data_IF_024459102299
#
_entry.id   IF_024459102299
#
_cell.length_a   1.000
_cell.length_b   1.000
_cell.length_c   1.000
_cell.angle_alpha   90.00
_cell.angle_beta   90.00
_cell.angle_gamma   90.00
#
_symmetry.space_group_name_H-M   'P 1'
#
loop_
_entity.id
_entity.type
_entity.pdbx_description
1 polymer ?
#
# COMPACT_ATOMS: atom_id res chain seq x y z
N UNK A 1 2.15 -17.08 1.15
CA UNK A 1 3.14 -16.31 0.07
C UNK A 1 4.13 -15.67 1.10
N UNK A 2 5.30 -16.16 1.12
CA UNK A 2 6.52 -15.53 1.75
C UNK A 2 6.51 -13.63 1.14
N UNK A 3 7.42 -13.20 2.11
CA UNK A 3 8.05 -11.80 1.58
C UNK A 3 8.62 -11.89 0.13
N UNK A 4 9.40 -12.83 0.28
CA UNK A 4 10.69 -13.39 -0.75
C UNK A 4 9.42 -13.95 -2.32
N UNK A 5 8.74 -14.99 -1.96
CA UNK A 5 7.71 -15.28 -2.81
C UNK A 5 7.36 -14.08 -3.95
N UNK A 6 6.68 -13.32 -2.94
CA UNK A 6 5.72 -12.19 -3.70
C UNK A 6 6.86 -11.17 -4.50
N UNK A 7 8.10 -10.77 -4.10
CA UNK A 7 8.64 -10.45 -4.43
C UNK A 7 9.33 -10.97 -5.94
N UNK A 8 9.38 -11.89 -5.69
CA UNK A 8 9.69 -12.51 -7.14
C UNK A 8 8.80 -12.61 -8.12
N UNK A 9 7.10 -12.83 -7.54
CA UNK A 9 6.02 -12.77 -8.20
C UNK A 9 6.32 -11.30 -8.83
N UNK A 10 6.47 -9.93 -8.22
CA UNK A 10 6.73 -8.77 -8.67
C UNK A 10 7.77 -8.69 -9.71
N UNK A 11 8.91 -9.57 -9.36
CA UNK A 11 10.42 -8.96 -10.54
C UNK A 11 9.71 -9.71 -11.98
N UNK A 12 8.59 -11.38 -11.72
CA UNK A 12 8.28 -11.87 -13.38
C UNK A 12 7.05 -10.72 -13.82
N UNK A 13 6.14 -9.83 -12.95
CA UNK A 13 5.95 -9.42 -13.43
C UNK A 13 6.17 -7.87 -14.51
N UNK A 14 7.73 -7.84 -13.85
CA UNK A 14 8.80 -6.39 -14.05
C UNK A 14 7.96 -5.17 -13.20
N UNK A 15 7.74 -5.48 -11.92
CA UNK A 15 7.51 -4.17 -11.06
C UNK A 15 8.27 -4.27 -10.00
N UNK A 16 8.50 -3.12 -9.23
CA UNK A 16 8.54 -2.77 -8.12
C UNK A 16 7.81 -2.55 -7.21
N UNK A 17 8.12 -3.14 -6.12
CA UNK A 17 6.74 -3.08 -4.84
C UNK A 17 6.49 -1.42 -4.89
N UNK A 18 7.33 -0.26 -5.20
CA UNK A 18 6.36 1.08 -5.45
C UNK A 18 5.40 1.12 -6.22
N UNK A 19 5.79 0.37 -7.69
CA UNK A 19 4.73 0.31 -8.45
C UNK A 19 3.77 -0.47 -8.20
N UNK A 20 3.85 -1.31 -7.98
CA UNK A 20 2.59 -2.34 -6.83
C UNK A 20 2.03 -1.74 -6.28
N UNK A 21 2.38 -1.03 -5.16
CA UNK A 21 1.72 -0.28 -4.41
C UNK A 21 1.06 1.05 -5.04
N UNK A 22 1.60 1.44 -5.92
CA UNK A 22 0.74 2.45 -6.96
C UNK A 22 -0.38 2.03 -7.55
N UNK A 23 -0.31 0.92 -8.50
CA UNK A 23 -1.34 0.09 -9.08
C UNK A 23 -2.40 -0.09 -8.04
N UNK A 24 -1.58 -0.53 -6.80
CA UNK A 24 -3.11 -1.03 -5.57
C UNK A 24 -3.95 -0.23 -4.52
N UNK A 25 -3.29 1.23 -4.96
CA UNK A 25 -3.25 2.36 -4.18
C UNK A 25 -3.27 2.50 -3.05
N UNK A 26 -1.71 1.78 -2.67
CA UNK A 26 -1.33 1.73 -1.38
C UNK A 26 -0.28 2.83 -0.78
N UNK A 27 0.09 3.13 0.42
CA UNK A 27 1.52 3.22 0.93
C UNK A 27 2.50 2.28 0.68
N UNK A 28 3.63 2.52 0.00
CA UNK A 28 5.05 1.79 -0.34
C UNK A 28 5.19 0.92 1.08
N UNK A 29 4.85 1.83 2.20
CA UNK A 29 5.77 1.51 3.67
C UNK A 29 4.85 0.14 4.10
N UNK A 30 3.69 0.59 4.04
CA UNK A 30 2.69 -0.62 3.94
C UNK A 30 3.42 -2.06 3.51
N UNK A 31 3.86 -1.72 2.78
CA UNK A 31 4.18 -3.07 2.05
C UNK A 31 5.42 -3.56 2.32
N UNK A 32 6.30 -2.77 2.22
CA UNK A 32 7.65 -2.85 2.75
C UNK A 32 8.08 -3.86 4.11
N UNK A 33 6.71 -3.44 4.99
CA UNK A 33 6.48 -3.41 6.64
C UNK A 33 6.59 -4.98 6.51
N UNK A 34 5.73 -5.72 5.48
CA UNK A 34 5.72 -7.26 5.65
C UNK A 34 7.03 -8.00 5.21
N UNK A 35 7.82 -7.23 5.21
CA UNK A 35 9.28 -7.86 5.01
C UNK A 35 9.71 -8.35 6.24
N UNK A 36 9.62 -7.26 7.32
CA UNK A 36 10.05 -7.99 8.97
C UNK A 36 8.84 -8.95 8.91
N UNK A 37 7.52 -9.33 9.12
CA UNK A 37 6.64 -10.22 9.07
C UNK A 37 6.75 -11.72 8.52
N UNK A 38 7.74 -11.17 7.19
CA UNK A 38 8.11 -13.02 6.31
C UNK A 38 7.06 -13.31 5.42
N UNK A 39 5.48 -12.82 5.64
CA UNK A 39 4.83 -12.78 4.84
C UNK A 39 4.05 -12.11 4.51
N UNK A 40 3.33 -12.12 2.91
CA UNK A 40 2.17 -11.12 3.07
C UNK A 40 1.06 -11.83 2.98
N UNK A 41 -0.36 -10.62 3.07
CA UNK A 41 -1.47 -10.93 3.35
C UNK A 41 -2.25 -11.92 1.88
N UNK A 42 -3.16 -12.34 1.84
CA UNK A 42 -3.75 -13.17 1.28
C UNK A 42 -3.66 -12.59 -0.29
N UNK A 43 -4.60 -11.24 0.04
CA UNK A 43 -5.31 -10.33 -1.02
C UNK A 43 -3.80 -10.25 -2.18
N UNK A 44 -2.93 -9.41 -1.39
CA UNK A 44 -1.69 -9.07 -2.53
C UNK A 44 -0.84 -10.07 -2.71
N UNK A 45 -1.28 -11.64 -2.20
CA UNK A 45 -0.51 -12.53 -2.69
C UNK A 45 -1.09 -13.06 -3.58
N UNK A 46 -2.61 -13.02 -3.68
CA UNK A 46 -3.12 -12.91 -5.29
C UNK A 46 -3.08 -12.47 -6.36
N UNK A 47 -3.35 -10.97 -5.70
CA UNK A 47 -3.07 -10.05 -6.83
C UNK A 47 -1.71 -10.07 -7.62
N UNK A 48 -0.63 -10.48 -7.02
CA UNK A 48 1.17 -10.49 -7.60
C UNK A 48 0.97 -11.71 -8.30
N UNK A 49 0.50 -12.90 -7.61
CA UNK A 49 0.69 -14.26 -8.52
C UNK A 49 -0.34 -14.02 -10.18
N UNK A 50 -1.54 -13.35 -9.92
CA UNK A 50 -2.32 -13.24 -11.26
C UNK A 50 -1.33 -12.49 -12.05
N UNK A 51 -0.56 -11.03 -11.35
CA UNK A 51 0.59 -9.85 -12.37
C UNK A 51 1.34 -10.71 -12.72
N UNK A 52 1.94 -11.42 -12.30
CA UNK A 52 3.22 -12.19 -12.86
C UNK A 52 2.66 -13.18 -13.74
N UNK A 53 1.24 -13.45 -13.85
CA UNK A 53 1.38 -14.88 -14.88
C UNK A 53 0.15 -14.06 -16.11
N UNK A 54 0.14 -12.87 -16.14
CA UNK A 54 -0.56 -12.28 -17.19
C UNK A 54 0.64 -11.18 -17.92
N UNK A 55 1.90 -11.14 -16.94
CA UNK A 55 3.25 -10.65 -17.70
C UNK A 55 3.57 -11.68 -18.27
N UNK A 56 3.36 -12.85 -18.09
CA UNK A 56 4.35 -14.49 -18.81
C UNK A 56 3.34 -14.60 -20.14
N UNK A 57 2.24 -13.93 -20.33
CA UNK A 57 1.19 -14.49 -21.30
C UNK A 57 1.18 -12.97 -21.87
N UNK A 58 2.25 -12.40 -21.79
CA UNK A 58 2.26 -11.22 -22.54
C UNK A 58 1.17 -9.74 -22.28
N UNK A 59 0.13 -10.15 -21.51
CA UNK A 59 -1.50 -9.41 -20.69
C UNK A 59 -0.98 -7.88 -20.49
N UNK A 60 -0.84 -6.77 -21.04
CA UNK A 60 -0.82 -5.79 -20.37
C UNK A 60 -1.94 -5.21 -19.14
N UNK A 61 -1.82 -5.05 -17.90
CA UNK A 61 -2.72 -5.11 -17.11
C UNK A 61 -2.66 -3.60 -16.48
N UNK A 62 -1.25 -2.22 -16.70
CA UNK A 62 -0.98 -1.18 -16.17
C UNK A 62 -1.88 -0.50 -16.64
N UNK A 63 -2.57 -0.50 -17.69
CA UNK A 63 -3.44 0.99 -18.13
C UNK A 63 -4.95 0.07 -17.96
N UNK A 64 -5.24 -1.36 -18.17
CA UNK A 64 -6.31 -1.21 -17.43
C UNK A 64 -6.73 -1.09 -16.18
N UNK A 65 -5.47 -1.47 -15.46
CA UNK A 65 -5.83 -1.00 -13.83
C UNK A 65 -5.67 0.73 -13.34
N UNK A 66 -5.46 1.42 -14.51
CA UNK A 66 -5.19 2.70 -14.11
C UNK A 66 -6.47 3.46 -14.33
N UNK A 67 -7.37 2.69 -15.59
CA UNK A 67 -8.67 3.03 -15.62
C UNK A 67 -9.71 3.04 -14.59
N UNK A 68 -9.22 1.96 -13.48
CA UNK A 68 -9.97 2.09 -12.82
C UNK A 68 -9.90 2.75 -11.46
N UNK A 69 -11.06 3.75 -11.26
CA UNK A 69 -11.17 5.01 -10.35
C UNK A 69 -10.88 4.03 -8.59
N UNK A 70 -9.93 3.72 -8.69
CA UNK A 70 -9.79 2.86 -7.16
C UNK A 70 -9.50 4.36 -6.18
N UNK A 71 -10.51 5.01 -5.63
CA UNK A 71 -10.23 5.73 -4.55
C UNK A 71 -9.39 5.57 -3.21
N UNK A 72 -8.06 6.03 -3.36
CA UNK A 72 -7.63 5.92 -2.18
C UNK A 72 -7.94 6.06 -0.78
N UNK A 73 -8.11 4.92 0.22
CA UNK A 73 -8.66 4.95 1.59
C UNK A 73 -8.17 6.32 1.85
N UNK A 74 -8.92 7.04 2.86
CA UNK A 74 -8.70 8.36 3.78
C UNK A 74 -7.75 8.18 4.68
N UNK A 75 -6.66 8.56 5.02
CA UNK A 75 -5.79 8.65 5.99
C UNK A 75 -6.41 8.17 7.65
N UNK A 76 -6.69 7.03 7.89
CA UNK A 76 -7.15 7.00 9.24
C UNK A 76 -6.15 7.83 10.44
N UNK A 77 -6.54 9.00 11.37
CA UNK A 77 -5.87 9.25 12.07
C UNK A 77 -5.21 10.82 12.10
N UNK A 78 -5.83 11.55 10.85
CA UNK A 78 -5.11 12.66 10.84
C UNK A 78 -5.29 13.43 12.15
N UNK A 79 -4.48 14.02 12.92
CA UNK A 79 -4.68 15.08 14.09
C UNK A 79 -6.03 16.45 13.95
N UNK A 80 -6.70 15.63 15.17
CA UNK A 80 -7.88 16.85 14.74
C UNK A 80 -6.94 17.43 15.69
N UNK A 81 -7.17 19.28 15.22
CA UNK A 81 -6.48 20.24 15.53
C UNK A 81 -7.52 20.24 16.69
N UNK A 82 -7.19 20.13 17.43
CA UNK A 82 -8.27 20.54 19.35
C UNK A 82 -7.28 21.80 19.80
N UNK A 83 -7.81 22.82 19.40
CA UNK A 83 -7.24 24.30 19.70
C UNK A 83 -6.98 24.49 20.96
N UNK A 84 -5.58 24.31 21.27
CA UNK A 84 -4.82 24.15 22.97
C UNK A 84 -5.42 25.95 23.18
N UNK A 85 -6.07 26.63 23.52
CA UNK A 85 -6.34 27.37 23.89
C UNK A 85 -6.07 27.41 25.57
N UNK A 86 -4.35 27.95 25.43
CA UNK A 86 -4.08 28.14 27.07
C UNK A 86 -4.78 28.96 27.83
N UNK A 87 -5.83 28.89 28.70
CA UNK A 87 -6.20 29.94 29.55
C UNK A 87 -4.88 29.43 30.47
N UNK A 88 -4.44 30.78 31.48
CA UNK A 88 -3.50 30.72 31.92
C UNK A 88 -4.42 30.83 33.31
N UNK A 89 -3.85 30.87 34.44
CA UNK A 89 -5.06 30.91 35.98
C UNK A 89 -4.64 31.95 36.45
N UNK A 90 -5.71 32.63 36.46
CA UNK A 90 -5.44 34.01 37.50
C UNK A 90 -4.74 33.42 38.83
N UNK A 91 -4.24 34.14 39.51
CA UNK A 91 -3.99 34.42 40.67
C UNK A 91 -4.89 34.92 41.60
N UNK A 92 -5.71 34.25 42.91
CA UNK A 92 -6.16 34.88 43.58
C UNK A 92 -5.65 33.59 45.01
N UNK A 93 -5.67 34.66 46.18
CA UNK A 93 -5.53 35.67 46.69
C UNK A 93 -4.89 35.08 48.37
#
# INVERSE_FOLDING_TARGET
>A
MTYFEFRDQLKRARLTVREFASLVKMNENSITNYSQKGVVPSHLAVIALLMGEMADHQIEFRDIIDQMEIKQKKPRGAPIKFGMSHAKPALQG
#
